data_IF_969474400619
#
_entry.id   IF_969474400619
#
_cell.length_a   1.000
_cell.length_b   1.000
_cell.length_c   1.000
_cell.angle_alpha   90.00
_cell.angle_beta   90.00
_cell.angle_gamma   90.00
#
_symmetry.space_group_name_H-M   'P 1'
#
loop_
_entity.id
_entity.type
_entity.pdbx_description
1 polymer ?
#
# COMPACT_ATOMS: atom_id res chain seq x y z
N UNK A 1 -25.18 4.59 -33.84
CA UNK A 1 -24.60 3.21 -33.59
C UNK A 1 -23.40 3.96 -32.54
N UNK A 2 -23.47 3.45 -31.42
CA UNK A 2 -22.08 3.85 -30.03
C UNK A 2 -21.48 3.01 -30.69
N UNK A 3 -20.22 3.51 -31.31
CA UNK A 3 -18.54 2.55 -31.60
C UNK A 3 -18.37 2.39 -30.06
N UNK A 4 -18.35 1.25 -29.74
CA UNK A 4 -18.04 0.51 -28.32
C UNK A 4 -16.37 1.21 -28.23
N UNK A 5 -16.23 2.17 -27.83
CA UNK A 5 -15.05 2.60 -27.19
C UNK A 5 -13.66 2.06 -26.39
N UNK A 6 -13.35 1.00 -26.95
CA UNK A 6 -12.53 0.34 -25.77
C UNK A 6 -11.35 1.27 -25.63
N UNK A 7 -11.34 1.68 -24.07
CA UNK A 7 -9.84 2.13 -23.77
C UNK A 7 -8.95 1.13 -23.45
N UNK A 8 -7.73 1.50 -24.45
CA UNK A 8 -6.74 0.39 -24.39
C UNK A 8 -5.34 1.20 -24.14
N UNK A 9 -4.64 0.56 -23.21
CA UNK A 9 -3.22 0.85 -22.60
C UNK A 9 -2.22 -0.09 -23.09
N UNK A 10 -1.51 0.77 -23.85
CA UNK A 10 -0.02 -0.03 -24.70
C UNK A 10 1.25 0.58 -24.44
N UNK A 11 1.87 -0.42 -23.87
CA UNK A 11 3.02 -0.49 -23.57
C UNK A 11 4.37 -0.32 -23.95
N UNK A 12 5.17 0.75 -23.74
CA UNK A 12 6.12 0.92 -24.61
C UNK A 12 7.33 0.42 -24.78
N UNK A 13 7.66 0.55 -23.44
CA UNK A 13 8.79 -0.06 -23.12
C UNK A 13 8.87 -0.81 -21.62
N UNK A 14 9.63 -1.94 -21.45
CA UNK A 14 9.69 -2.41 -20.23
C UNK A 14 10.95 -3.31 -19.68
N UNK A 15 11.29 -3.12 -18.46
CA UNK A 15 12.79 -3.53 -17.86
C UNK A 15 13.03 -3.30 -16.47
N UNK A 16 14.19 -3.90 -16.38
CA UNK A 16 14.59 -3.45 -14.99
C UNK A 16 15.70 -1.98 -15.28
N UNK A 17 15.03 -1.31 -14.37
CA UNK A 17 16.35 0.03 -14.33
C UNK A 17 16.99 0.23 -12.98
N UNK A 18 18.56 0.48 -14.16
CA UNK A 18 19.57 1.04 -12.67
C UNK A 18 19.28 2.25 -11.57
N UNK A 19 19.81 2.47 -10.56
CA UNK A 19 20.18 3.42 -10.15
C UNK A 19 20.68 4.49 -10.62
N UNK A 20 20.65 5.76 -10.65
CA UNK A 20 21.30 6.51 -11.64
C UNK A 20 23.07 6.80 -11.18
N UNK A 21 22.62 6.63 -9.37
CA UNK A 21 24.52 6.74 -8.91
C UNK A 21 24.61 5.29 -8.15
N UNK A 22 26.02 4.85 -8.22
CA UNK A 22 26.01 3.52 -7.16
C UNK A 22 25.56 3.84 -6.00
N UNK A 23 25.15 2.78 -5.84
CA UNK A 23 24.39 2.28 -4.38
C UNK A 23 25.15 0.81 -3.54
N UNK A 24 25.19 1.34 -2.28
CA UNK A 24 26.11 -0.25 -1.51
C UNK A 24 25.52 -1.33 -2.51
N UNK A 25 26.61 -2.01 -2.35
CA UNK A 25 26.33 -3.61 -2.65
C UNK A 25 26.43 -4.72 -1.56
N UNK A 26 25.44 -5.22 -1.48
CA UNK A 26 25.09 -5.97 0.17
C UNK A 26 24.07 -6.52 0.51
N UNK A 27 24.09 -7.39 1.68
CA UNK A 27 22.91 -8.21 1.85
C UNK A 27 22.26 -7.94 3.54
N UNK A 28 21.35 -6.87 3.02
CA UNK A 28 20.34 -6.79 4.68
C UNK A 28 19.71 -7.30 5.35
N UNK A 29 19.68 -7.38 6.59
CA UNK A 29 18.64 -8.03 6.97
C UNK A 29 16.88 -7.41 7.34
N UNK A 30 16.33 -7.79 7.28
CA UNK A 30 14.59 -7.69 7.80
C UNK A 30 14.63 -7.92 8.93
N UNK A 31 13.77 -6.97 9.55
CA UNK A 31 13.51 -7.16 11.18
C UNK A 31 12.23 -8.18 11.33
N UNK A 32 11.86 -8.92 12.57
CA UNK A 32 11.08 -9.51 12.70
C UNK A 32 9.48 -9.72 12.31
N UNK A 33 9.44 -8.18 12.53
CA UNK A 33 7.88 -7.55 12.10
C UNK A 33 7.45 -7.96 10.34
N UNK A 34 8.80 -7.41 9.93
CA UNK A 34 8.93 -8.01 8.07
C UNK A 34 9.01 -8.90 7.71
N UNK A 35 9.60 -9.83 8.31
CA UNK A 35 9.67 -11.09 8.44
C UNK A 35 8.23 -12.23 8.40
N UNK A 36 7.19 -11.91 9.37
CA UNK A 36 5.89 -11.98 9.07
C UNK A 36 5.38 -12.83 7.65
N UNK A 37 5.05 -14.00 7.51
CA UNK A 37 4.91 -14.61 5.92
C UNK A 37 3.85 -14.12 5.35
N UNK A 38 2.84 -13.25 6.42
CA UNK A 38 1.64 -12.87 6.10
C UNK A 38 1.49 -11.30 5.44
N UNK A 39 2.71 -10.84 5.18
CA UNK A 39 3.14 -9.71 4.69
C UNK A 39 4.13 -9.69 3.69
N UNK A 40 4.25 -11.43 3.00
CA UNK A 40 4.97 -11.50 1.52
C UNK A 40 3.94 -11.08 0.70
N UNK A 41 3.22 -10.53 0.50
CA UNK A 41 2.33 -9.77 -0.49
C UNK A 41 2.31 -8.81 -1.48
N UNK A 42 1.80 -8.60 -2.68
CA UNK A 42 1.86 -7.26 -3.42
C UNK A 42 0.70 -6.31 -2.98
N UNK A 43 1.47 -5.59 -2.66
CA UNK A 43 0.23 -4.37 -2.18
C UNK A 43 0.41 -2.95 -3.77
N UNK A 44 -0.97 -2.92 -3.53
CA UNK A 44 -0.79 -2.20 -5.34
C UNK A 44 -1.49 -0.99 -5.22
N UNK A 45 -0.74 0.27 -5.60
CA UNK A 45 -1.65 1.63 -5.71
C UNK A 45 -1.54 1.90 -6.69
N UNK A 46 -3.10 3.10 -7.35
CA UNK A 46 -2.46 3.81 -8.82
C UNK A 46 -3.17 5.29 -7.96
N UNK A 47 -1.69 6.49 -8.70
CA UNK A 47 -1.92 7.81 -8.52
C UNK A 47 -2.06 8.36 -9.81
N UNK A 48 -2.99 9.43 -9.96
CA UNK A 48 -3.99 9.95 -11.25
C UNK A 48 -3.06 11.31 -11.11
N UNK A 49 -2.70 11.54 -11.87
CA UNK A 49 -1.80 13.11 -12.36
C UNK A 49 -2.33 13.55 -13.72
N UNK A 50 -3.13 15.00 -13.44
CA UNK A 50 -3.85 15.75 -14.44
C UNK A 50 -2.62 16.28 -14.71
N UNK A 51 -2.84 16.75 -16.18
CA UNK A 51 -1.96 18.09 -16.43
C UNK A 51 -1.13 18.79 -15.90
N UNK A 52 0.04 18.86 -15.51
CA UNK A 52 0.53 20.11 -14.64
C UNK A 52 0.99 21.42 -15.77
N UNK A 53 0.95 22.59 -15.30
CA UNK A 53 1.85 23.36 -16.09
C UNK A 53 3.60 23.28 -16.54
N UNK A 54 3.67 22.01 -15.92
CA UNK A 54 5.52 22.02 -16.50
C UNK A 54 5.50 20.62 -17.16
N UNK A 55 6.81 20.78 -18.42
CA UNK A 55 7.06 19.43 -18.87
C UNK A 55 7.11 18.33 -18.39
N UNK A 56 6.52 17.52 -17.07
CA UNK A 56 7.01 16.10 -16.75
C UNK A 56 7.08 15.17 -17.76
N UNK A 57 8.42 14.77 -18.34
CA UNK A 57 8.53 13.41 -19.47
C UNK A 57 8.83 12.25 -18.59
N UNK A 58 8.40 11.63 -18.49
CA UNK A 58 8.56 10.06 -17.91
C UNK A 58 9.77 9.66 -18.21
N UNK A 59 10.74 10.28 -18.08
CA UNK A 59 11.85 10.30 -18.51
C UNK A 59 12.97 8.80 -17.15
N UNK A 60 13.69 8.08 -17.83
CA UNK A 60 14.70 7.08 -16.70
C UNK A 60 15.56 7.96 -15.48
N UNK A 61 14.61 9.22 -15.78
CA UNK A 61 15.37 10.40 -14.40
C UNK A 61 14.52 9.54 -13.03
N UNK A 62 13.02 9.76 -13.42
CA UNK A 62 12.19 8.84 -12.37
C UNK A 62 12.58 8.29 -11.39
N UNK A 63 13.75 7.31 -12.00
CA UNK A 63 14.15 5.91 -11.13
C UNK A 63 15.74 6.69 -10.46
N UNK A 64 15.74 7.75 -10.54
CA UNK A 64 17.01 8.35 -9.65
C UNK A 64 16.38 8.52 -8.52
N UNK A 65 15.22 8.33 -7.97
CA UNK A 65 14.74 8.75 -7.02
C UNK A 65 15.23 7.28 -5.68
N UNK A 66 15.64 6.39 -6.37
CA UNK A 66 16.26 5.43 -5.35
C UNK A 66 17.66 5.70 -4.54
N UNK A 67 18.54 6.26 -5.04
CA UNK A 67 19.77 6.63 -4.08
C UNK A 67 19.43 5.98 -2.77
N UNK A 68 18.86 6.77 -1.57
CA UNK A 68 18.50 6.67 -0.70
C UNK A 68 17.82 5.70 0.01
N UNK A 69 16.84 5.16 -1.13
CA UNK A 69 16.14 3.68 -0.75
C UNK A 69 16.58 2.71 -1.52
N UNK A 70 17.50 2.41 -1.92
CA UNK A 70 18.34 1.43 -2.35
C UNK A 70 18.00 -0.15 -2.24
N UNK A 71 17.62 -0.07 -0.92
CA UNK A 71 16.63 -1.87 -1.19
C UNK A 71 15.39 -1.77 -1.56
N UNK A 72 14.73 -0.53 -2.05
CA UNK A 72 13.20 -0.87 -2.92
C UNK A 72 13.84 -1.63 -4.25
N UNK A 73 14.94 -1.32 -4.61
CA UNK A 73 15.73 -1.92 -6.13
C UNK A 73 16.43 -3.10 -5.96
N UNK A 74 16.61 -3.74 -4.84
CA UNK A 74 16.96 -4.77 -4.33
C UNK A 74 16.35 -5.96 -4.87
N UNK A 75 16.73 -6.98 -4.03
CA UNK A 75 15.88 -8.70 -4.21
C UNK A 75 15.25 -9.36 -3.06
N UNK A 76 14.73 -9.82 -2.78
CA UNK A 76 14.16 -11.03 -1.69
C UNK A 76 14.80 -12.16 -1.85
N UNK A 77 15.76 -12.70 -1.05
CA UNK A 77 16.31 -13.65 -1.38
C UNK A 77 16.03 -14.37 0.30
N UNK A 78 16.80 -15.90 0.02
CA UNK A 78 16.19 -16.88 1.67
C UNK A 78 17.92 -16.33 1.78
N UNK A 79 17.92 -16.31 2.94
CA UNK A 79 19.50 -16.64 3.67
C UNK A 79 19.72 -18.28 4.06
N UNK A 80 21.31 -18.80 4.19
CA UNK A 80 21.89 -19.58 4.23
C UNK A 80 21.22 -20.36 5.44
N UNK A 81 20.53 -19.44 6.52
CA UNK A 81 19.65 -19.69 7.72
C UNK A 81 17.96 -19.82 7.55
N UNK A 82 17.34 -19.49 6.58
CA UNK A 82 16.31 -19.44 6.05
C UNK A 82 15.51 -18.69 5.88
N UNK A 83 16.24 -17.57 6.26
CA UNK A 83 15.55 -15.94 6.64
C UNK A 83 15.29 -15.04 5.54
N UNK A 84 14.43 -14.27 5.24
CA UNK A 84 14.38 -14.03 3.86
C UNK A 84 14.73 -12.35 4.30
N UNK A 85 16.03 -11.93 3.51
CA UNK A 85 16.71 -10.83 2.93
C UNK A 85 17.14 -10.26 2.14
N UNK A 86 17.17 -8.57 1.85
CA UNK A 86 17.12 -7.89 0.41
C UNK A 86 18.88 -8.06 0.36
N UNK A 87 19.14 -8.38 -0.89
CA UNK A 87 19.93 -8.32 -1.71
C UNK A 87 20.09 -7.17 -2.39
N UNK A 88 20.98 -6.39 -2.09
CA UNK A 88 21.07 -4.84 -3.11
C UNK A 88 22.29 -4.88 -4.12
N UNK A 89 22.24 -5.35 -5.28
CA UNK A 89 23.08 -5.37 -6.53
C UNK A 89 23.31 -4.52 -7.12
N UNK A 90 22.52 -2.94 -6.82
CA UNK A 90 22.41 -2.04 -7.62
C UNK A 90 21.80 -2.70 -9.17
N UNK A 91 21.53 -3.77 -9.43
CA UNK A 91 20.62 -3.83 -10.71
C UNK A 91 19.37 -2.84 -10.86
N UNK A 92 18.62 -2.84 -9.89
CA UNK A 92 17.55 -1.86 -10.52
C UNK A 92 16.34 -2.67 -10.03
N UNK A 93 15.14 -1.24 -10.50
CA UNK A 93 14.43 -1.83 -10.20
C UNK A 93 12.95 -2.07 -11.32
N UNK A 94 12.31 -2.75 -11.65
CA UNK A 94 11.05 -2.91 -12.56
C UNK A 94 10.28 -1.70 -13.04
N UNK A 95 10.41 -1.55 -14.25
CA UNK A 95 9.90 -0.24 -14.54
C UNK A 95 9.33 -0.20 -16.04
N UNK A 96 8.10 0.04 -16.21
CA UNK A 96 7.28 -0.07 -17.34
C UNK A 96 6.93 1.27 -17.94
N UNK A 97 7.40 1.78 -18.72
CA UNK A 97 6.54 2.92 -19.92
C UNK A 97 5.49 2.44 -20.90
N UNK A 98 4.57 2.74 -20.49
CA UNK A 98 3.03 2.68 -21.46
C UNK A 98 2.17 4.43 -21.64
N UNK A 99 1.40 4.05 -22.53
CA UNK A 99 0.59 5.33 -23.02
C UNK A 99 -1.16 4.62 -23.38
N UNK A 100 -1.94 5.25 -22.75
CA UNK A 100 -3.38 5.10 -23.08
C UNK A 100 -3.96 6.00 -24.55
N UNK A 101 -4.88 5.35 -25.57
CA UNK A 101 -5.52 6.15 -26.37
C UNK A 101 -6.31 7.15 -26.14
N UNK A 102 -6.75 7.23 -24.60
CA UNK A 102 -8.15 8.06 -24.10
C UNK A 102 -7.39 9.07 -23.21
N UNK A 103 -8.42 10.32 -23.05
CA UNK A 103 -8.13 11.29 -22.24
C UNK A 103 -8.44 10.33 -20.78
N UNK A 104 -7.87 11.44 -19.38
CA UNK A 104 -8.29 11.13 -17.73
C UNK A 104 -9.47 11.18 -17.93
N UNK A 105 -9.95 12.35 -18.64
CA UNK A 105 -11.62 12.60 -18.61
C UNK A 105 -12.43 11.93 -18.65
N UNK A 106 -12.21 11.12 -20.09
CA UNK A 106 -13.09 9.82 -21.06
C UNK A 106 -13.32 8.85 -19.83
N UNK A 107 -12.11 8.73 -18.69
CA UNK A 107 -12.39 7.36 -18.21
C UNK A 107 -12.72 8.06 -16.20
N UNK A 108 -13.23 9.14 -16.75
CA UNK A 108 -13.50 9.66 -14.92
C UNK A 108 -12.38 10.32 -14.42
N UNK A 109 -11.34 9.75 -14.19
CA UNK A 109 -9.91 10.25 -13.44
C UNK A 109 -9.65 8.71 -13.24
N UNK A 110 -10.38 8.12 -13.66
CA UNK A 110 -10.13 6.81 -12.68
C UNK A 110 -10.79 6.66 -11.35
N UNK A 111 -11.72 7.06 -11.64
CA UNK A 111 -12.85 6.95 -9.86
C UNK A 111 -14.09 5.50 -10.63
N UNK A 112 -14.20 4.46 -9.73
CA UNK A 112 -14.34 3.47 -9.41
C UNK A 112 -16.34 3.40 -10.46
N UNK A 113 -16.94 2.62 -10.60
CA UNK A 113 -16.14 1.25 -11.28
C UNK A 113 -14.89 1.92 -12.48
N UNK A 114 -13.96 1.20 -12.70
CA UNK A 114 -12.78 1.65 -13.57
C UNK A 114 -13.19 1.07 -14.74
N UNK A 115 -12.82 1.86 -16.04
CA UNK A 115 -13.31 1.91 -17.65
C UNK A 115 -12.22 1.15 -17.72
N UNK A 116 -11.06 1.09 -17.05
CA UNK A 116 -9.66 1.12 -17.69
C UNK A 116 -9.09 -0.86 -16.45
N UNK A 117 -9.45 -1.65 -17.10
CA UNK A 117 -8.88 -2.64 -16.26
C UNK A 117 -7.76 -2.28 -15.41
N UNK A 118 -8.04 -2.59 -14.54
CA UNK A 118 -6.89 -2.19 -13.04
C UNK A 118 -5.25 -2.49 -13.02
N UNK A 119 -5.25 -3.94 -14.06
CA UNK A 119 -3.99 -4.23 -14.40
C UNK A 119 -3.63 -3.95 -15.79
N UNK A 120 -3.95 -3.03 -16.32
CA UNK A 120 -3.74 -2.13 -17.72
C UNK A 120 -2.93 -1.26 -16.57
N UNK A 121 -3.36 -0.86 -15.94
CA UNK A 121 -2.51 0.28 -15.56
C UNK A 121 -1.24 0.09 -13.84
N UNK A 122 -0.86 -1.39 -13.88
CA UNK A 122 -0.21 -1.90 -12.97
C UNK A 122 0.72 -2.38 -13.68
N UNK A 123 2.39 -2.22 -12.72
CA UNK A 123 3.27 -2.85 -13.63
C UNK A 123 2.97 -4.90 -13.59
N UNK A 124 3.53 -5.54 -13.92
CA UNK A 124 4.04 -7.15 -14.20
C UNK A 124 5.19 -7.32 -15.08
N UNK A 125 6.15 -7.99 -14.32
CA UNK A 125 7.32 -8.55 -14.74
C UNK A 125 6.90 -9.36 -15.81
N UNK A 126 7.83 -9.59 -16.38
CA UNK A 126 7.98 -10.86 -17.25
C UNK A 126 8.07 -12.04 -16.66
N UNK A 127 7.55 -13.30 -17.03
CA UNK A 127 6.78 -14.58 -16.70
C UNK A 127 8.01 -15.62 -15.96
N UNK A 128 9.05 -15.04 -16.48
CA UNK A 128 10.06 -15.80 -16.11
C UNK A 128 10.82 -15.14 -14.13
N UNK A 129 10.14 -14.11 -13.81
CA UNK A 129 10.45 -13.40 -12.67
C UNK A 129 9.22 -13.90 -11.66
N UNK A 130 9.54 -14.48 -10.91
CA UNK A 130 9.19 -13.83 -9.41
C UNK A 130 8.18 -12.57 -9.05
N UNK A 131 7.71 -12.46 -9.02
CA UNK A 131 7.15 -10.67 -8.96
C UNK A 131 6.87 -10.33 -7.04
N UNK A 132 6.99 -11.73 -6.45
CA UNK A 132 7.94 -11.51 -4.96
C UNK A 132 9.02 -11.56 -4.90
N UNK A 133 9.74 -11.41 -5.57
CA UNK A 133 11.04 -11.35 -5.28
C UNK A 133 11.42 -9.79 -5.57
N UNK A 134 10.93 -8.99 -6.28
CA UNK A 134 11.04 -7.72 -6.52
C UNK A 134 10.57 -7.02 -5.43
N UNK A 135 11.09 -6.09 -4.74
CA UNK A 135 10.31 -5.07 -3.09
C UNK A 135 9.66 -4.31 -3.90
N UNK A 136 9.69 -3.81 -5.25
CA UNK A 136 9.31 -2.40 -6.00
C UNK A 136 9.00 -2.56 -7.15
N UNK A 137 8.27 -2.17 -7.95
CA UNK A 137 7.66 -2.16 -9.05
C UNK A 137 6.87 -0.92 -9.96
N UNK A 138 7.02 -0.30 -11.16
CA UNK A 138 6.46 0.79 -11.17
C UNK A 138 5.84 0.65 -12.66
N UNK A 139 4.80 1.44 -12.93
CA UNK A 139 4.23 1.47 -14.59
C UNK A 139 4.18 3.21 -15.04
N UNK A 140 4.24 4.06 -15.53
CA UNK A 140 3.61 5.14 -15.99
C UNK A 140 2.96 4.87 -16.83
N UNK A 141 1.75 5.46 -17.34
CA UNK A 141 0.86 5.36 -18.16
C UNK A 141 0.53 6.83 -19.03
N UNK A 142 0.95 7.57 -19.48
CA UNK A 142 0.87 8.28 -20.40
C UNK A 142 -0.83 8.66 -20.79
N UNK A 143 -1.44 9.72 -20.39
CA UNK A 143 -3.29 9.82 -21.57
C UNK A 143 -2.58 10.83 -22.35
N UNK A 144 -3.84 10.98 -23.52
CA UNK A 144 -4.26 11.73 -24.37
C UNK A 144 -3.84 13.42 -24.03
N UNK A 145 -4.38 13.40 -23.07
CA UNK A 145 -4.96 14.97 -22.82
C UNK A 145 -3.49 15.52 -21.91
N UNK A 146 -2.00 14.75 -21.63
CA UNK A 146 -0.74 15.22 -21.00
C UNK A 146 -1.23 15.19 -19.82
N UNK A 147 -2.40 14.03 -19.25
CA UNK A 147 -2.24 13.89 -17.69
C UNK A 147 -1.41 12.36 -17.69
N UNK A 148 -1.19 11.82 -16.50
CA UNK A 148 -0.65 10.09 -16.43
C UNK A 148 -0.62 9.81 -14.91
N UNK A 149 -0.83 8.44 -15.30
CA UNK A 149 -0.84 7.50 -14.16
C UNK A 149 0.35 6.84 -13.78
N UNK A 150 0.46 6.89 -12.37
CA UNK A 150 1.62 5.71 -11.95
C UNK A 150 1.05 4.49 -11.38
N UNK A 151 1.04 3.61 -11.48
CA UNK A 151 0.83 2.46 -11.45
C UNK A 151 2.39 1.89 -10.12
N UNK A 152 2.07 1.48 -8.62
CA UNK A 152 3.05 1.03 -7.75
C UNK A 152 2.35 -1.03 -7.53
N UNK A 153 3.64 -1.31 -7.26
CA UNK A 153 3.42 -2.46 -6.48
C UNK A 153 4.55 -2.44 -6.25
N UNK A 154 4.50 -3.12 -4.80
CA UNK A 154 5.63 -3.08 -3.69
C UNK A 154 5.46 -4.16 -3.11
N UNK A 155 5.65 -4.91 -2.36
CA UNK A 155 6.01 -5.95 -1.82
C UNK A 155 5.60 -5.46 -0.23
N UNK A 156 5.23 -6.11 0.69
CA UNK A 156 4.22 -5.80 1.77
C UNK A 156 5.84 -5.88 3.18
N UNK A 157 6.48 -6.83 3.05
CA UNK A 157 7.76 -7.20 3.39
C UNK A 157 8.50 -5.42 3.63
N UNK A 158 8.52 -4.86 2.74
CA UNK A 158 9.73 -4.09 2.02
C UNK A 158 9.46 -2.80 3.47
N UNK A 159 7.72 -2.29 3.57
CA UNK A 159 7.17 -1.13 4.37
C UNK A 159 5.97 -1.58 4.89
N UNK A 160 5.57 -0.62 5.30
CA UNK A 160 4.40 -0.95 5.91
C UNK A 160 4.19 1.02 5.04
N UNK A 161 2.37 0.72 5.22
CA UNK A 161 1.90 1.79 4.88
C UNK A 161 2.36 3.34 4.71
N UNK A 162 2.99 3.60 6.04
CA UNK A 162 4.03 4.77 6.84
C UNK A 162 5.57 5.00 5.50
N UNK A 163 5.67 3.96 5.55
CA UNK A 163 7.16 3.76 4.99
C UNK A 163 6.76 3.96 3.29
N UNK A 164 5.92 2.99 2.53
CA UNK A 164 5.65 3.69 1.51
C UNK A 164 5.11 4.65 0.61
N UNK A 165 4.20 5.66 1.99
CA UNK A 165 3.94 6.76 1.57
C UNK A 165 5.02 7.44 1.63
N UNK A 166 6.28 7.64 2.74
CA UNK A 166 7.28 8.01 2.51
C UNK A 166 8.63 8.11 1.24
N UNK A 167 8.45 6.79 0.97
CA UNK A 167 9.20 6.34 0.03
C UNK A 167 8.62 6.88 -1.84
N UNK A 168 7.26 7.16 -1.74
CA UNK A 168 6.22 7.76 -2.85
C UNK A 168 6.52 9.08 -2.51
N UNK A 169 6.88 9.91 -1.61
CA UNK A 169 7.35 11.11 -1.41
C UNK A 169 8.40 11.71 -1.78
N UNK A 170 9.52 10.67 -1.53
CA UNK A 170 10.58 10.56 -2.43
C UNK A 170 10.77 10.28 -3.42
N UNK A 171 9.98 9.47 -4.11
CA UNK A 171 10.17 9.12 -5.77
C UNK A 171 9.10 11.19 -6.32
N UNK A 172 8.46 11.94 -5.60
CA UNK A 172 8.24 13.15 -5.77
C UNK A 172 9.15 13.83 -5.74
N UNK A 173 9.62 13.96 -4.83
CA UNK A 173 10.49 15.12 -4.61
C UNK A 173 11.80 14.89 -5.01
N UNK A 174 12.03 13.58 -6.06
CA UNK A 174 13.47 13.58 -7.30
C UNK A 174 13.35 13.56 -8.20
N UNK A 175 11.45 13.41 -8.51
CA UNK A 175 10.99 13.85 -10.03
C UNK A 175 10.68 15.26 -10.02
N UNK A 176 10.32 16.21 -9.00
CA UNK A 176 10.85 17.65 -9.22
C UNK A 176 11.93 18.10 -9.44
N UNK A 177 13.43 17.47 -9.21
CA UNK A 177 14.52 17.71 -9.57
C UNK A 177 15.11 18.43 -8.11
N UNK A 178 15.00 17.39 -6.72
CA UNK A 178 15.14 18.19 -5.16
C UNK A 178 16.41 17.24 -5.61
N UNK A 179 16.94 18.15 -4.67
CA UNK A 179 19.08 17.22 -4.62
C UNK A 179 18.76 16.00 -3.82
N UNK A 180 17.91 15.89 -2.53
CA UNK A 180 17.66 14.85 -2.21
C UNK A 180 16.22 14.96 -1.78
N UNK A 181 15.85 13.35 -1.09
CA UNK A 181 14.36 13.46 -0.19
C UNK A 181 14.73 14.36 0.87
N UNK A 182 13.04 15.18 1.11
CA UNK A 182 12.71 15.60 2.39
C UNK A 182 12.96 15.18 3.45
N UNK A 183 12.69 13.52 3.74
CA UNK A 183 13.15 12.66 4.96
C UNK A 183 13.92 11.39 4.03
N UNK A 184 15.03 12.15 5.07
CA UNK A 184 16.05 10.95 4.52
C UNK A 184 15.51 9.46 4.85
N UNK A 185 15.50 8.42 4.15
CA UNK A 185 15.23 7.05 4.59
C UNK A 185 16.29 6.39 5.95
N UNK A 186 15.48 5.39 6.79
CA UNK A 186 16.60 4.73 7.85
C UNK A 186 16.51 3.43 7.55
N UNK A 187 17.26 2.67 7.79
CA UNK A 187 17.21 0.91 7.73
C UNK A 187 17.00 0.18 8.60
N UNK A 188 17.41 0.91 9.90
CA UNK A 188 17.40 0.62 10.95
C UNK A 188 16.82 -0.79 11.40
N UNK A 189 16.41 -1.84 11.22
CA UNK A 189 16.20 -3.17 11.29
C UNK A 189 16.45 -3.42 12.11
N UNK A 190 17.34 -3.85 12.90
CA UNK A 190 18.17 -4.07 14.02
C UNK A 190 18.21 -3.70 15.18
N UNK A 191 17.54 -2.15 15.33
CA UNK A 191 16.67 -1.35 16.64
C UNK A 191 15.50 -2.16 16.67
N UNK A 192 14.58 -2.98 16.41
CA UNK A 192 13.47 -3.60 16.74
C UNK A 192 14.16 -4.82 17.13
N UNK A 193 13.23 -5.17 18.74
CA UNK A 193 13.79 -6.21 19.42
C UNK A 193 13.49 -7.40 18.53
N UNK A 194 14.22 -8.75 18.60
CA UNK A 194 14.44 -10.01 17.86
C UNK A 194 14.14 -11.28 18.80
N UNK A 195 12.85 -11.49 19.24
CA UNK A 195 12.82 -12.65 20.25
C UNK A 195 13.32 -13.77 19.55
N UNK A 196 13.58 -14.83 20.28
CA UNK A 196 13.91 -16.08 19.53
C UNK A 196 12.62 -16.54 19.16
N UNK A 197 12.28 -17.37 17.92
CA UNK A 197 11.31 -18.06 17.11
C UNK A 197 10.66 -18.96 17.55
N UNK A 198 9.67 -18.85 18.19
CA UNK A 198 8.81 -19.84 18.83
C UNK A 198 8.43 -20.80 17.87
N UNK A 199 8.27 -21.89 17.74
CA UNK A 199 8.35 -22.87 16.97
C UNK A 199 6.53 -22.67 15.99
N UNK A 200 6.52 -21.92 15.23
CA UNK A 200 5.36 -22.18 14.69
C UNK A 200 4.88 -23.73 14.17
N UNK A 201 3.83 -24.07 15.07
CA UNK A 201 3.12 -25.14 15.14
C UNK A 201 1.64 -25.40 14.50
N UNK A 202 2.04 -26.24 12.94
CA UNK A 202 1.02 -26.54 11.95
C UNK A 202 1.11 -25.32 10.81
N UNK A 203 0.63 -26.47 10.12
CA UNK A 203 0.28 -25.76 8.27
C UNK A 203 -0.35 -24.52 8.51
N UNK A 204 0.33 -23.45 7.32
CA UNK A 204 -0.66 -22.02 7.09
C UNK A 204 -1.85 -22.10 7.16
N UNK A 205 -2.92 -21.34 7.89
CA UNK A 205 -4.23 -21.72 7.43
C UNK A 205 -4.47 -21.32 5.80
N UNK A 206 -5.24 -22.03 5.59
CA UNK A 206 -6.37 -22.14 4.14
C UNK A 206 -7.39 -21.56 4.01
N UNK A 207 -6.74 -20.31 3.18
CA UNK A 207 -8.33 -19.36 3.30
C UNK A 207 -9.23 -19.38 1.50
N UNK A 208 -10.23 -19.88 1.48
CA UNK A 208 -11.12 -19.76 0.21
C UNK A 208 -11.03 -18.57 -0.25
N UNK A 209 -10.34 -18.82 -1.61
CA UNK A 209 -10.23 -17.91 -2.92
C UNK A 209 -11.74 -17.28 -2.94
N UNK A 210 -11.96 -15.76 -2.91
CA UNK A 210 -13.65 -15.10 -3.48
C UNK A 210 -13.02 -14.21 -4.11
N UNK A 211 -14.20 -14.77 -5.31
CA UNK A 211 -14.01 -13.54 -5.77
C UNK A 211 -14.80 -12.08 -5.56
N UNK A 212 -14.19 -11.16 -4.97
CA UNK A 212 -14.76 -9.89 -4.35
C UNK A 212 -15.16 -9.14 -5.56
N UNK A 213 -16.07 -8.13 -5.56
CA UNK A 213 -15.78 -6.99 -6.37
C UNK A 213 -15.73 -5.71 -5.61
N UNK A 214 -14.98 -5.06 -6.08
CA UNK A 214 -14.52 -3.45 -5.84
C UNK A 214 -15.61 -2.25 -5.86
N UNK A 215 -15.89 -1.80 -4.02
CA UNK A 215 -16.53 -0.80 -4.24
C UNK A 215 -16.31 0.29 -3.48
N UNK A 216 -16.23 1.52 -3.95
CA UNK A 216 -16.07 2.62 -2.93
C UNK A 216 -17.03 3.15 -2.56
N UNK A 217 -17.38 3.62 -1.18
CA UNK A 217 -18.07 4.37 -0.27
C UNK A 217 -17.32 5.79 0.80
N UNK A 218 -18.48 6.58 -0.24
CA UNK A 218 -17.53 8.00 0.57
C UNK A 218 -18.54 8.67 2.16
N UNK A 219 -17.78 8.57 2.73
CA UNK A 219 -18.10 9.66 4.07
C UNK A 219 -17.82 10.77 4.24
N UNK A 220 -18.97 11.67 4.12
CA UNK A 220 -19.18 12.92 3.60
C UNK A 220 -18.83 13.88 5.05
N UNK A 221 -17.68 14.67 5.18
CA UNK A 221 -17.23 15.22 6.55
C UNK A 221 -19.13 15.74 7.24
N UNK A 222 -20.77 15.53 6.60
CA UNK A 222 -21.53 16.23 7.36
C UNK A 222 -21.33 15.13 7.95
N UNK A 223 -21.66 13.69 7.14
CA UNK A 223 -21.97 12.05 7.89
C UNK A 223 -21.18 12.29 9.37
N UNK A 224 -20.13 12.35 8.81
CA UNK A 224 -18.79 12.01 10.49
C UNK A 224 -19.17 12.92 11.13
N UNK A 225 -19.53 14.08 11.48
CA UNK A 225 -20.00 15.22 12.34
C UNK A 225 -20.71 14.76 13.10
N UNK A 226 -21.78 14.40 12.69
CA UNK A 226 -23.24 13.85 12.82
C UNK A 226 -23.11 12.68 13.78
N UNK A 227 -22.22 11.74 13.56
CA UNK A 227 -22.17 10.91 13.81
C UNK A 227 -21.17 10.36 15.10
N UNK A 228 -20.28 11.60 15.28
CA UNK A 228 -19.06 12.29 16.34
C UNK A 228 -20.18 13.06 17.51
N UNK A 229 -21.24 13.58 17.21
CA UNK A 229 -22.07 14.44 17.82
C UNK A 229 -23.05 13.55 18.95
N UNK A 230 -23.67 12.07 17.89
CA UNK A 230 -24.52 11.80 18.55
C UNK A 230 -23.89 10.67 19.03
N UNK A 231 -22.55 9.87 19.50
CA UNK A 231 -21.76 9.33 20.23
C UNK A 231 -21.67 9.78 21.49
N UNK A 232 -20.84 11.32 20.72
CA UNK A 232 -20.74 12.00 22.37
C UNK A 232 -21.77 12.28 22.98
N UNK A 233 -23.09 12.88 22.45
CA UNK A 233 -24.61 12.84 22.77
C UNK A 233 -24.98 11.24 24.25
N UNK A 234 -24.66 10.51 23.51
CA UNK A 234 -24.73 8.89 24.06
C UNK A 234 -23.62 8.97 25.07
N UNK A 235 -22.47 8.60 25.35
CA UNK A 235 -21.65 8.27 25.99
C UNK A 235 -21.19 9.06 26.85
N UNK A 236 -20.78 10.77 25.97
CA UNK A 236 -19.51 11.59 27.07
C UNK A 236 -18.91 11.17 26.35
N UNK A 237 -18.49 10.88 25.65
CA UNK A 237 -16.81 10.15 25.12
C UNK A 237 -16.81 10.83 23.64
N UNK A 238 -15.38 10.85 23.01
CA UNK A 238 -15.13 11.42 21.93
C UNK A 238 -14.67 10.36 21.15
N UNK A 239 -14.75 10.18 20.00
CA UNK A 239 -14.10 9.24 18.63
C UNK A 239 -13.33 9.85 17.79
N UNK A 240 -12.99 9.48 17.09
CA UNK A 240 -12.20 9.72 15.90
C UNK A 240 -13.29 9.79 14.33
N UNK A 241 -12.79 10.29 13.63
CA UNK A 241 -12.90 10.26 12.26
C UNK A 241 -12.95 8.54 12.18
N UNK A 242 -11.62 7.91 12.37
CA UNK A 242 -11.42 6.27 12.03
C UNK A 242 -12.15 5.51 12.39
N UNK A 243 -12.54 5.49 13.80
CA UNK A 243 -13.59 4.93 14.83
C UNK A 243 -15.48 5.07 14.24
N UNK A 244 -15.63 6.11 14.12
CA UNK A 244 -16.59 6.40 13.28
C UNK A 244 -16.98 5.86 11.89
N UNK A 245 -16.11 6.27 11.03
CA UNK A 245 -16.16 5.04 9.64
C UNK A 245 -16.04 3.76 9.86
N UNK A 246 -14.85 2.81 10.38
CA UNK A 246 -14.72 1.77 10.66
C UNK A 246 -15.44 1.14 11.25
N UNK A 247 -16.58 1.56 12.35
CA UNK A 247 -17.92 1.26 13.02
C UNK A 247 -19.08 1.32 11.52
N UNK A 248 -19.41 2.11 11.42
CA UNK A 248 -19.99 2.11 10.18
C UNK A 248 -20.17 0.72 8.87
N UNK A 249 -18.96 1.16 8.83
CA UNK A 249 -18.50 0.18 7.65
C UNK A 249 -18.52 -1.48 8.14
N UNK A 250 -18.32 -2.03 9.81
CA UNK A 250 -18.50 -2.69 9.97
C UNK A 250 -19.86 -3.43 10.31
N UNK A 251 -20.42 -2.16 10.77
CA UNK A 251 -22.17 -3.03 10.82
C UNK A 251 -22.85 -2.79 9.31
N UNK A 252 -22.53 -2.49 8.12
CA UNK A 252 -23.05 -2.72 6.91
C UNK A 252 -22.68 -3.55 6.67
N UNK A 253 -20.99 -3.82 6.85
CA UNK A 253 -20.77 -5.41 5.99
C UNK A 253 -21.35 -6.62 6.91
N UNK A 254 -21.85 -6.17 8.14
CA UNK A 254 -21.88 -7.79 8.88
C UNK A 254 -23.77 -7.36 8.57
N UNK A 255 -24.69 -6.68 8.27
CA UNK A 255 -25.59 -6.67 7.54
C UNK A 255 -26.07 -7.26 6.48
N UNK A 256 -25.01 -6.60 5.52
CA UNK A 256 -24.90 -7.28 3.83
C UNK A 256 -24.77 -8.87 4.03
N UNK A 257 -23.83 -9.56 5.29
CA UNK A 257 -23.56 -10.56 4.49
C UNK A 257 -24.59 -11.68 5.28
N UNK A 258 -25.17 -10.76 6.32
CA UNK A 258 -26.16 -11.89 7.19
C UNK A 258 -25.88 -12.80 8.19
N UNK A 259 -25.32 -12.88 8.65
CA UNK A 259 -24.48 -13.17 9.87
C UNK A 259 -25.65 -13.74 10.75
N UNK A 260 -25.26 -15.44 11.49
CA UNK A 260 -26.22 -15.78 12.29
C UNK A 260 -26.43 -14.94 13.44
N UNK A 261 -27.48 -15.06 14.00
CA UNK A 261 -27.93 -14.08 15.23
C UNK A 261 -26.58 -14.10 16.40
N UNK A 262 -25.68 -15.39 16.79
CA UNK A 262 -25.08 -15.62 17.36
C UNK A 262 -23.69 -16.00 16.72
N UNK A 263 -23.50 -15.51 15.76
CA UNK A 263 -22.04 -16.17 14.82
C UNK A 263 -21.31 -14.24 15.04
N UNK A 264 -20.27 -14.66 16.31
CA UNK A 264 -18.88 -13.47 17.00
C UNK A 264 -18.59 -13.18 15.20
N UNK A 265 -19.05 -11.48 15.23
CA UNK A 265 -18.36 -11.01 13.88
C UNK A 265 -16.83 -9.96 14.94
N UNK A 266 -15.64 -10.12 13.98
CA UNK A 266 -14.72 -9.16 14.42
C UNK A 266 -14.49 -8.25 13.72
N UNK A 267 -14.04 -7.22 14.30
CA UNK A 267 -13.35 -6.30 13.70
C UNK A 267 -11.87 -5.95 14.02
N UNK A 268 -10.82 -5.90 12.97
CA UNK A 268 -9.50 -6.44 12.99
C UNK A 268 -8.92 -4.65 11.97
N UNK A 269 -7.72 -4.10 13.07
CA UNK A 269 -7.06 -3.21 12.09
C UNK A 269 -5.47 -2.88 12.69
N UNK A 270 -4.69 -2.33 11.90
CA UNK A 270 -3.68 -2.57 12.12
C UNK A 270 -3.13 -1.15 12.84
N UNK A 271 -2.51 -1.04 14.14
CA UNK A 271 -2.12 -0.03 14.85
C UNK A 271 -0.45 0.24 14.70
N UNK A 272 -0.23 2.15 14.34
CA UNK A 272 1.13 2.15 14.75
C UNK A 272 1.90 2.03 15.87
N UNK A 273 2.88 1.79 15.28
CA UNK A 273 3.56 1.35 16.86
C UNK A 273 5.03 1.98 17.46
N UNK A 274 5.14 2.72 15.98
CA UNK A 274 6.67 3.45 16.05
C UNK A 274 6.68 4.10 17.05
N UNK A 275 6.01 4.95 17.80
CA UNK A 275 6.02 5.78 19.14
C UNK A 275 6.04 4.69 20.32
N UNK A 276 5.72 3.73 20.24
CA UNK A 276 6.52 2.66 21.66
C UNK A 276 7.61 2.38 21.10
N UNK A 277 8.43 2.16 20.52
CA UNK A 277 10.02 2.42 19.67
C UNK A 277 10.59 3.40 20.14
N UNK A 278 9.79 4.73 20.74
CA UNK A 278 10.39 6.20 20.87
C UNK A 278 12.29 5.89 21.20
N UNK A 279 12.49 4.77 21.94
CA UNK A 279 13.53 4.78 22.52
C UNK A 279 14.68 4.36 21.48
N UNK A 280 14.07 3.19 20.61
CA UNK A 280 14.99 2.60 19.70
C UNK A 280 15.34 3.19 18.46
N UNK A 281 13.95 3.76 17.65
CA UNK A 281 13.75 4.31 17.06
C UNK A 281 14.19 5.94 16.68
N UNK A 282 14.88 6.20 15.30
CA UNK A 282 15.24 7.57 14.98
C UNK A 282 14.22 8.82 15.26
N UNK A 283 14.05 9.52 16.51
CA UNK A 283 13.24 10.36 16.87
C UNK A 283 12.71 11.86 15.56
N UNK A 284 13.46 12.00 14.81
CA UNK A 284 13.32 12.80 13.47
C UNK A 284 12.95 11.66 12.01
N UNK A 285 12.45 10.69 12.46
CA UNK A 285 11.37 10.05 11.61
C UNK A 285 12.44 9.23 10.74
N UNK A 286 12.27 9.35 9.20
CA UNK A 286 12.90 8.04 8.23
C UNK A 286 12.46 6.38 8.10
N UNK A 287 12.34 5.97 9.76
CA UNK A 287 11.98 4.38 9.45
C UNK A 287 10.44 4.28 8.79
N UNK A 288 10.81 3.63 7.06
CA UNK A 288 10.24 3.26 6.61
C UNK A 288 9.96 1.75 6.44
N UNK A 289 10.46 0.84 7.51
CA UNK A 289 9.93 -0.60 7.79
C UNK A 289 8.67 -0.72 8.75
N UNK A 290 8.42 -2.15 8.53
CA UNK A 290 6.98 -2.37 9.37
C UNK A 290 6.98 -2.12 10.66
N UNK A 291 6.33 -1.63 11.20
CA UNK A 291 6.50 -0.82 12.65
C UNK A 291 4.80 -0.91 12.90
N UNK A 292 3.83 -1.74 13.09
CA UNK A 292 2.51 -1.88 13.36
C UNK A 292 2.13 -3.18 14.14
N UNK A 293 0.93 -3.16 15.13
CA UNK A 293 0.67 -4.37 15.94
C UNK A 293 -1.18 -4.51 14.88
N UNK A 294 -1.37 -5.57 15.06
CA UNK A 294 -2.33 -6.31 14.48
C UNK A 294 -3.40 -5.55 16.16
N UNK A 295 -4.98 -5.08 15.83
CA UNK A 295 -5.52 -4.27 16.98
C UNK A 295 -7.01 -5.47 16.91
N UNK A 296 -7.24 -6.07 17.94
CA UNK A 296 -8.63 -6.96 17.95
C UNK A 296 -9.52 -6.14 18.94
N UNK A 297 -10.16 -5.30 18.90
CA UNK A 297 -10.42 -4.80 20.10
C UNK A 297 -11.64 -5.46 20.37
N UNK A 298 -11.98 -5.81 21.82
CA UNK A 298 -13.11 -6.65 22.48
C UNK A 298 -14.41 -6.47 22.35
N UNK A 299 -15.02 -7.63 22.00
CA UNK A 299 -16.52 -7.35 21.60
C UNK A 299 -17.06 -6.62 22.57
N UNK A 300 -17.94 -5.41 22.05
CA UNK A 300 -18.56 -4.68 23.08
C UNK A 300 -19.68 -5.18 23.92
N UNK A 301 -19.91 -4.60 25.45
CA UNK A 301 -20.64 -5.20 26.59
C UNK A 301 -22.03 -5.08 25.91
N UNK A 302 -23.00 -5.95 25.15
CA UNK A 302 -24.10 -6.31 24.44
C UNK A 302 -24.35 -7.01 23.34
N UNK A 303 -24.91 -8.22 22.97
CA UNK A 303 -25.50 -8.65 21.90
C UNK A 303 -25.50 -8.43 20.84
N UNK A 304 -24.95 -8.10 19.82
CA UNK A 304 -24.70 -7.80 18.43
C UNK A 304 -26.26 -8.68 17.87
N UNK A 305 -27.44 -8.30 18.62
CA UNK A 305 -28.68 -8.53 17.66
C UNK A 305 -28.88 -7.80 16.20
N UNK A 306 -29.23 -8.66 14.98
CA UNK A 306 -29.91 -8.18 13.73
C UNK A 306 -31.04 -7.55 14.26
N UNK A 307 -31.06 -6.31 14.41
CA UNK A 307 -32.52 -5.41 14.87
C UNK A 307 -32.44 -4.18 14.08
N UNK A 308 -33.52 -4.09 13.00
CA UNK A 308 -33.39 -2.96 12.14
C UNK A 308 -33.52 -1.87 12.53
N UNK A 309 -33.26 -1.36 13.84
CA UNK A 309 -33.60 -0.07 14.43
C UNK A 309 -32.53 0.08 15.53
N UNK A 310 -31.32 0.63 16.02
CA UNK A 310 -30.94 1.23 16.71
C UNK A 310 -29.99 2.25 16.42
N UNK A 311 -30.57 3.42 16.95
CA UNK A 311 -29.88 4.96 17.63
C UNK A 311 -28.67 4.07 18.51
N UNK A 312 -27.45 4.82 18.80
CA UNK A 312 -26.59 4.04 19.37
C UNK A 312 -26.68 3.77 20.95
#
# INVERSE_FOLDING_TARGET
MRTDMSYTVTRLAQGIVAPAQATPEETISLSVIDRVAGLRHMVRSIHVFKKGRGRWRPSKGSVQGFGPYYPFAGRFVDSDDGEVVVSCTGEGAWFIQASANCSLEDVRFLDYPLMIPQEDLLPYPSPEINPLNLPFMMQVTEFTCGGFVVGLISVHTIADGLGAAQFISAIGDMARGLPRPTVNPIWARHLIPNPPKSPLTGPPPQFPSFKFQYTTVDFSPESIRQLKSEYFEATGEHCSAFDASIAKTWQARTRAIGFGHEEPVHICFFANTRHLLAGALPQEGGFYGNCFTRWRPPPPPGRWRNRSSWTW
#
